data_IF_554487882846
#
_entry.id   IF_554487882846
#
_cell.length_a   1.000
_cell.length_b   1.000
_cell.length_c   1.000
_cell.angle_alpha   90.00
_cell.angle_beta   90.00
_cell.angle_gamma   90.00
#
_symmetry.space_group_name_H-M   'P 1'
#
loop_
_entity.id
_entity.type
_entity.pdbx_description
1 polymer ?
#
# COMPACT_ATOMS: atom_id res chain seq x y z
N UNK A 1 21.84 6.58 6.74
CA UNK A 1 21.68 5.97 5.87
C UNK A 1 20.99 5.03 6.27
N UNK A 2 19.68 4.84 5.78
CA UNK A 2 18.82 3.28 6.10
C UNK A 2 19.45 2.18 5.37
N UNK A 3 19.47 1.26 5.53
CA UNK A 3 19.28 -0.44 4.94
C UNK A 3 18.64 -0.85 4.11
N UNK A 4 19.21 -1.22 2.93
CA UNK A 4 17.70 -1.10 1.63
C UNK A 4 16.59 -2.33 2.56
N UNK A 5 17.39 -3.61 3.21
CA UNK A 5 16.13 -4.24 4.32
C UNK A 5 14.97 -2.62 5.04
N UNK A 6 16.00 -2.29 6.02
CA UNK A 6 14.91 -1.42 6.55
C UNK A 6 13.66 -0.45 5.86
N UNK A 7 14.51 -0.12 4.67
CA UNK A 7 13.61 0.90 3.81
C UNK A 7 12.26 -0.32 3.12
N UNK A 8 12.76 -1.82 2.64
CA UNK A 8 11.66 -2.44 3.08
C UNK A 8 10.39 -2.31 3.10
N UNK A 9 10.86 -2.96 4.82
CA UNK A 9 10.33 -2.98 6.20
C UNK A 9 9.33 -1.72 6.54
N UNK A 10 9.68 -0.63 6.35
CA UNK A 10 8.71 0.53 5.88
C UNK A 10 8.05 0.30 5.29
N UNK A 11 8.13 0.13 4.30
CA UNK A 11 6.76 0.20 2.91
C UNK A 11 6.13 -0.93 3.11
N UNK A 12 6.68 -1.96 3.96
CA UNK A 12 5.63 -3.18 4.25
C UNK A 12 5.12 -2.38 5.53
N UNK A 13 5.75 -1.74 6.62
CA UNK A 13 4.34 -1.22 7.51
C UNK A 13 3.23 0.00 7.02
N UNK A 14 3.67 1.05 5.79
CA UNK A 14 2.67 1.48 5.51
C UNK A 14 1.56 0.71 4.57
N UNK A 15 2.34 -0.55 4.24
CA UNK A 15 1.03 -1.41 3.46
C UNK A 15 0.06 -1.80 4.07
N UNK A 16 0.48 -2.44 5.60
CA UNK A 16 -0.55 -2.58 6.63
C UNK A 16 -1.32 -1.92 7.36
N UNK A 17 -0.44 -0.52 7.38
CA UNK A 17 -1.41 0.40 7.62
C UNK A 17 -2.49 1.16 6.54
N UNK A 18 -1.61 0.74 5.81
CA UNK A 18 -3.03 0.97 4.15
C UNK A 18 -4.00 0.26 4.25
N UNK A 19 -3.86 -1.23 4.73
CA UNK A 19 -5.05 -2.06 4.74
C UNK A 19 -5.75 -2.03 6.09
N UNK A 20 -5.30 -1.67 6.81
CA UNK A 20 -6.43 -0.81 8.12
C UNK A 20 -6.93 -0.21 7.98
N UNK A 21 -6.29 0.97 7.38
CA UNK A 21 -7.30 2.20 7.33
C UNK A 21 -8.47 1.72 6.31
N UNK A 22 -7.97 0.85 5.15
CA UNK A 22 -9.04 0.12 4.07
C UNK A 22 -10.10 -0.66 4.61
N UNK A 23 -10.16 -1.05 5.78
CA UNK A 23 -10.74 -2.14 6.44
C UNK A 23 -12.01 -1.34 7.62
N UNK A 24 -11.09 -0.20 8.25
CA UNK A 24 -11.60 0.94 8.98
C UNK A 24 -12.87 1.64 8.11
N UNK A 25 -12.70 1.38 6.57
CA UNK A 25 -13.11 2.57 5.92
C UNK A 25 -12.49 4.07 5.60
N UNK A 26 -11.41 4.45 6.57
CA UNK A 26 -10.88 5.61 6.66
C UNK A 26 -9.76 6.09 5.50
N UNK A 27 -10.76 6.52 4.26
CA UNK A 27 -10.37 6.56 3.18
C UNK A 27 -9.69 7.78 3.06
N UNK A 28 -9.23 8.61 4.09
CA UNK A 28 -8.49 9.81 4.34
C UNK A 28 -6.67 9.32 4.83
N UNK A 29 -6.61 8.75 5.64
CA UNK A 29 -5.37 8.41 6.04
C UNK A 29 -4.85 7.06 4.80
N UNK A 30 -5.92 5.82 4.55
CA UNK A 30 -5.30 5.62 3.15
C UNK A 30 -4.60 6.05 2.17
N UNK A 31 -5.48 7.04 1.70
CA UNK A 31 -4.51 8.41 0.27
C UNK A 31 -3.14 8.72 1.20
N UNK A 32 -3.49 9.07 2.55
CA UNK A 32 -1.90 9.74 3.10
C UNK A 32 -0.99 8.42 2.84
N UNK A 33 -0.87 7.40 3.61
CA UNK A 33 -0.25 6.17 3.45
C UNK A 33 0.45 5.89 2.06
N UNK A 34 -0.29 6.00 1.18
CA UNK A 34 -0.54 5.67 -0.13
C UNK A 34 0.63 6.63 -0.92
N UNK A 35 0.32 7.68 -0.66
CA UNK A 35 1.39 8.77 -1.51
C UNK A 35 2.68 8.50 -0.53
N UNK A 36 2.64 8.48 1.06
CA UNK A 36 3.86 8.02 1.74
C UNK A 36 4.59 6.91 1.58
N UNK A 37 3.72 6.09 1.18
CA UNK A 37 4.61 4.66 0.53
C UNK A 37 5.13 4.90 -0.58
N UNK A 38 4.64 5.53 -1.92
CA UNK A 38 4.56 6.06 -3.50
C UNK A 38 6.37 7.38 -2.85
N UNK A 39 6.43 7.71 -2.19
CA UNK A 39 7.22 8.71 -2.14
C UNK A 39 8.40 8.37 -1.86
N UNK A 40 8.13 6.71 -0.39
CA UNK A 40 9.52 6.32 -0.08
C UNK A 40 9.80 5.31 -1.40
N UNK A 41 8.97 4.82 -1.98
CA UNK A 41 9.33 3.96 -2.99
C UNK A 41 10.62 4.63 -3.90
N UNK A 42 9.77 5.53 -4.66
CA UNK A 42 10.41 6.44 -5.09
C UNK A 42 11.86 7.35 -5.45
N UNK A 43 11.98 7.12 -3.84
CA UNK A 43 13.11 7.29 -3.39
C UNK A 43 14.31 6.37 -3.09
N UNK A 44 13.66 5.16 -3.51
CA UNK A 44 14.92 3.67 -3.08
C UNK A 44 15.40 3.74 -4.70
N UNK A 45 17.27 3.06 -4.56
CA UNK A 45 17.71 3.18 -5.82
C UNK A 45 17.30 1.66 -6.52
N UNK A 46 17.74 1.40 -7.99
CA UNK A 46 17.17 0.35 -8.75
C UNK A 46 17.89 -0.67 -8.19
N UNK A 47 18.83 -0.48 -7.50
CA UNK A 47 20.29 -1.81 -7.05
C UNK A 47 19.91 -1.98 -5.49
N UNK A 48 18.25 -1.89 -5.39
CA UNK A 48 18.16 -2.12 -3.80
C UNK A 48 19.26 -3.50 -3.26
N UNK A 49 19.16 -4.90 -3.89
CA UNK A 49 19.46 -5.70 -3.66
C UNK A 49 21.03 -6.10 -3.64
N UNK A 50 21.57 -5.24 -4.72
CA UNK A 50 22.98 -5.67 -4.31
C UNK A 50 24.03 -5.59 -3.12
N UNK A 51 23.54 -4.78 -2.25
CA UNK A 51 24.06 -4.44 -0.68
C UNK A 51 23.49 -5.44 0.37
N UNK A 52 22.42 -6.72 0.13
CA UNK A 52 22.12 -7.21 1.08
C UNK A 52 23.02 -8.59 0.82
N UNK A 53 22.94 -8.95 2.39
CA UNK A 53 23.63 -10.48 2.85
C UNK A 53 22.64 -11.32 2.41
N UNK A 54 22.99 -12.75 2.02
CA UNK A 54 22.17 -13.68 1.88
C UNK A 54 21.16 -13.94 2.54
N UNK A 55 21.29 -13.24 3.97
CA UNK A 55 20.39 -13.77 4.67
C UNK A 55 19.24 -12.59 5.13
N UNK A 56 19.76 -11.58 4.52
CA UNK A 56 18.16 -10.51 4.31
C UNK A 56 18.22 -10.64 2.97
N UNK A 57 18.83 -11.23 1.87
CA UNK A 57 17.61 -11.62 0.85
C UNK A 57 16.47 -12.10 1.17
N UNK A 58 16.83 -13.75 1.70
CA UNK A 58 15.62 -13.81 2.43
C UNK A 58 14.30 -13.11 2.99
N UNK A 59 14.87 -12.78 3.89
CA UNK A 59 14.13 -11.63 4.59
C UNK A 59 13.36 -10.62 3.56
N UNK A 60 13.97 -9.46 2.98
CA UNK A 60 13.63 -8.98 1.88
C UNK A 60 12.75 -9.77 0.98
N UNK A 61 12.75 -10.63 0.36
CA UNK A 61 11.78 -11.41 -0.05
C UNK A 61 10.24 -11.84 0.77
N UNK A 62 10.40 -12.11 1.77
CA UNK A 62 9.25 -12.54 2.65
C UNK A 62 8.77 -10.81 2.80
N UNK A 63 8.95 -9.91 3.14
CA UNK A 63 8.77 -8.62 3.15
C UNK A 63 8.19 -7.91 2.08
N UNK A 64 8.54 -8.11 0.82
CA UNK A 64 7.97 -7.75 -0.97
C UNK A 64 6.73 -8.56 -0.99
N UNK A 65 6.68 -9.90 -0.52
CA UNK A 65 5.34 -10.76 -0.94
C UNK A 65 4.34 -10.86 0.36
N UNK A 66 5.10 -9.79 1.54
CA UNK A 66 3.58 -9.35 2.21
C UNK A 66 3.00 -8.08 1.87
N UNK A 67 4.02 -7.30 1.50
CA UNK A 67 3.49 -5.80 0.16
C UNK A 67 2.53 -6.24 -0.58
N UNK A 68 2.59 -7.22 -1.18
CA UNK A 68 1.78 -7.84 -2.22
C UNK A 68 0.50 -8.99 -1.70
N UNK A 69 0.56 -8.83 -1.13
CA UNK A 69 -0.63 -9.42 0.03
C UNK A 69 -1.34 -8.59 0.29
N UNK A 70 -1.02 -7.59 0.92
CA UNK A 70 -1.41 -6.38 1.47
C UNK A 70 -2.37 -5.44 0.10
N UNK A 71 -1.27 -5.27 -0.76
CA UNK A 71 -2.38 -4.66 -1.69
C UNK A 71 -3.33 -5.36 -2.38
N UNK A 72 -3.50 -7.29 -2.46
CA UNK A 72 -4.17 -7.72 -3.28
C UNK A 72 -5.81 -7.72 -2.45
N UNK A 73 -5.38 -7.67 -0.58
CA UNK A 73 -6.20 -7.24 0.36
C UNK A 73 -7.24 -5.64 0.35
N UNK A 74 -6.32 -4.71 0.09
CA UNK A 74 -6.80 -3.27 0.03
C UNK A 74 -7.47 -3.29 -1.41
N UNK A 75 -7.36 -4.16 -2.69
CA UNK A 75 -8.25 -3.74 -3.71
C UNK A 75 -9.65 -3.86 -3.93
N UNK A 76 -10.05 -5.28 -2.74
CA UNK A 76 -11.63 -5.18 -2.97
C UNK A 76 -12.21 -4.11 -1.82
N UNK A 77 -11.60 -4.12 -1.26
CA UNK A 77 -12.19 -3.28 -0.31
C UNK A 77 -12.30 -1.69 -0.59
N UNK A 78 -11.39 -0.93 -2.07
CA UNK A 78 -11.71 0.19 -2.25
C UNK A 78 -12.88 0.11 -3.68
N UNK A 79 -12.48 -1.19 -4.70
CA UNK A 79 -13.64 -1.42 -5.19
C UNK A 79 -15.13 -1.50 -4.88
N UNK A 80 -15.16 -1.94 -3.66
CA UNK A 80 -16.24 -1.97 -2.81
C UNK A 80 -17.01 -0.42 -2.65
N UNK A 81 -16.13 0.42 -2.07
CA UNK A 81 -16.47 1.80 -2.11
C UNK A 81 -16.85 2.20 -2.88
N UNK A 82 -15.88 1.89 -3.89
CA UNK A 82 -16.20 3.19 -5.26
C UNK A 82 -17.58 2.38 -5.85
N UNK A 83 -17.94 1.42 -6.04
CA UNK A 83 -19.31 0.26 -6.37
C UNK A 83 -20.29 1.27 -5.21
N UNK A 84 -20.46 1.43 -3.96
CA UNK A 84 -21.34 2.37 -2.92
C UNK A 84 -21.68 3.35 -3.76
N UNK A 85 -20.24 4.48 -3.60
CA UNK A 85 -20.25 5.60 -3.90
C UNK A 85 -20.89 5.81 -5.03
N UNK A 86 -20.41 5.23 -6.60
CA UNK A 86 -21.39 5.04 -7.74
C UNK A 86 -22.91 5.11 -7.39
N UNK A 87 -23.39 4.08 -6.65
CA UNK A 87 -25.36 4.26 -6.38
C UNK A 87 -25.29 5.35 -6.13
N UNK A 88 -24.88 5.95 -4.81
CA UNK A 88 -25.03 6.89 -4.10
C UNK A 88 -25.09 8.63 -5.27
N UNK A 89 -24.44 8.44 -6.13
CA UNK A 89 -24.20 9.55 -6.89
C UNK A 89 -25.26 9.11 -8.25
N UNK A 90 -25.64 8.43 -8.45
CA UNK A 90 -26.55 8.11 -9.62
C UNK A 90 -28.02 8.04 -8.52
N UNK A 91 -28.32 8.13 -7.61
CA UNK A 91 -29.52 8.21 -6.89
C UNK A 91 -29.67 9.77 -6.69
N UNK A 92 -28.59 10.41 -6.37
CA UNK A 92 -28.76 12.27 -6.31
C UNK A 92 -28.70 12.84 -7.66
N UNK A 93 -28.71 12.07 -8.99
CA UNK A 93 -28.65 12.78 -9.98
C UNK A 93 -30.06 13.19 -10.50
N UNK A 94 -30.92 14.17 -10.48
CA UNK A 94 -32.02 14.48 -10.55
C UNK A 94 -32.44 13.61 -12.23
N UNK A 95 -33.57 13.45 -12.41
CA UNK A 95 -34.14 12.91 -13.99
C UNK A 95 -34.23 14.12 -14.61
N UNK A 96 -33.40 13.96 -15.87
CA UNK A 96 -33.53 14.86 -16.46
C UNK A 96 -34.70 14.92 -17.86
#
# INVERSE_FOLDING_TARGET
>A
MTSSLSALEHLLALSEEMLGAAAAGDWETLTEREAARRALAHSLPATLTSDLSRASEERARLVIEACLRCDLSIRPLVEARLNELRVVLRAERPAA
#
